data_IF_734597103442
#
_entry.id   IF_734597103442
#
_cell.length_a   1.000
_cell.length_b   1.000
_cell.length_c   1.000
_cell.angle_alpha   90.00
_cell.angle_beta   90.00
_cell.angle_gamma   90.00
#
_symmetry.space_group_name_H-M   'P 1'
#
loop_
_entity.id
_entity.type
_entity.pdbx_description
1 polymer ?
#
# COMPACT_ATOMS: atom_id res chain seq x y z
N UNK A 1 6.61 1.57 17.35
CA UNK A 1 5.60 0.89 16.35
C UNK A 1 4.27 1.57 15.97
N UNK A 2 4.39 2.22 15.16
CA UNK A 2 3.06 2.58 14.25
C UNK A 2 2.64 1.55 13.15
N UNK A 3 0.98 1.30 13.31
CA UNK A 3 0.63 0.75 12.64
C UNK A 3 0.00 1.43 11.87
N UNK A 4 -0.08 1.02 10.10
CA UNK A 4 -0.83 1.32 9.00
C UNK A 4 -2.61 0.76 9.33
N UNK A 5 -3.71 0.94 8.75
CA UNK A 5 -5.26 0.85 9.72
C UNK A 5 -5.43 -0.71 9.98
N UNK A 6 -5.02 -1.02 8.50
CA UNK A 6 -5.45 -2.30 7.88
C UNK A 6 -4.54 -3.63 8.81
N UNK A 7 -3.42 -3.88 9.20
CA UNK A 7 -2.61 -4.55 9.85
C UNK A 7 -2.44 -4.61 11.04
N UNK A 8 -3.03 -3.48 11.78
CA UNK A 8 -3.03 -2.90 13.10
C UNK A 8 -3.73 -4.32 13.59
N UNK A 9 -5.26 -4.59 13.01
CA UNK A 9 -5.97 -5.37 13.38
C UNK A 9 -5.71 -6.56 13.21
N UNK A 10 -5.08 -6.90 12.34
CA UNK A 10 -4.44 -8.22 12.12
C UNK A 10 -3.40 -8.82 13.15
N UNK A 11 -2.69 -7.60 13.76
CA UNK A 11 -1.06 -7.69 14.35
C UNK A 11 -1.59 -7.81 15.65
N UNK A 12 -2.61 -6.83 16.23
CA UNK A 12 -2.78 -6.91 18.01
C UNK A 12 -3.81 -8.19 18.28
N UNK A 13 -4.81 -8.84 17.54
CA UNK A 13 -5.18 -10.28 17.42
C UNK A 13 -4.67 -11.26 18.14
N UNK A 14 -3.41 -11.91 17.61
CA UNK A 14 -3.04 -12.89 17.72
C UNK A 14 -1.79 -13.01 17.84
N UNK A 15 -0.73 -12.23 17.48
CA UNK A 15 0.82 -12.22 17.68
C UNK A 15 1.42 -11.44 18.75
N UNK A 16 1.64 -10.30 19.13
CA UNK A 16 1.98 -9.34 19.62
C UNK A 16 2.08 -9.92 20.82
N UNK A 17 0.83 -9.92 21.36
CA UNK A 17 1.11 -10.33 23.18
C UNK A 17 1.26 -11.76 23.59
N UNK A 18 1.91 -12.52 22.65
CA UNK A 18 2.75 -14.45 22.82
C UNK A 18 4.17 -13.92 23.26
N UNK A 19 4.60 -12.61 22.20
CA UNK A 19 5.71 -12.58 22.47
C UNK A 19 6.48 -11.69 23.72
N UNK A 20 6.91 -11.87 24.84
CA UNK A 20 7.66 -11.33 26.07
C UNK A 20 8.37 -9.86 25.34
N UNK A 21 8.96 -9.99 24.38
CA UNK A 21 9.69 -9.15 23.74
C UNK A 21 8.85 -8.12 23.55
N UNK A 22 7.46 -8.13 23.06
CA UNK A 22 6.35 -6.78 23.08
C UNK A 22 5.80 -6.35 24.59
N UNK A 23 5.95 -7.32 25.50
CA UNK A 23 5.87 -6.94 26.82
C UNK A 23 6.62 -6.22 27.42
N UNK A 24 7.64 -5.66 26.89
CA UNK A 24 8.74 -5.03 27.39
C UNK A 24 8.33 -3.78 27.46
N UNK A 25 8.68 -2.57 28.82
CA UNK A 25 7.94 -1.29 28.90
C UNK A 25 8.62 0.08 27.48
N UNK A 26 9.78 -0.76 26.77
CA UNK A 26 10.62 0.04 25.94
C UNK A 26 9.84 -0.33 24.28
N UNK A 27 8.78 -1.03 24.15
CA UNK A 27 8.53 -1.36 23.18
C UNK A 27 6.54 -0.85 23.30
N UNK A 28 6.49 0.46 22.31
CA UNK A 28 5.04 0.80 22.35
C UNK A 28 4.37 0.75 21.09
N UNK A 29 3.24 0.32 21.06
CA UNK A 29 2.31 0.22 20.15
C UNK A 29 1.51 1.26 19.90
N UNK A 30 1.52 2.47 18.90
CA UNK A 30 0.65 3.57 18.62
C UNK A 30 -0.03 3.32 17.53
N UNK A 31 -1.69 3.83 17.48
CA UNK A 31 -2.55 4.03 16.77
C UNK A 31 -2.75 5.37 15.42
N UNK A 32 -2.15 6.54 16.47
CA UNK A 32 -2.52 7.48 15.45
C UNK A 32 -0.69 8.38 15.57
N UNK A 33 -1.14 9.22 14.98
CA UNK A 33 0.31 10.25 14.83
C UNK A 33 0.20 11.28 15.71
N UNK A 34 -0.78 11.74 16.92
CA UNK A 34 -0.92 12.37 17.38
C UNK A 34 -0.26 11.79 18.81
N UNK A 35 -0.10 9.81 19.05
CA UNK A 35 0.20 9.27 20.20
C UNK A 35 1.65 8.96 19.90
N UNK A 36 2.21 9.61 18.59
CA UNK A 36 3.97 10.05 18.37
C UNK A 36 4.36 10.91 19.20
N UNK A 37 3.78 12.06 19.27
CA UNK A 37 3.75 13.41 19.85
C UNK A 37 4.15 13.30 21.13
N UNK A 38 3.77 12.52 22.20
CA UNK A 38 3.54 12.14 23.30
C UNK A 38 4.59 11.30 24.04
N UNK A 39 5.88 10.55 23.44
CA UNK A 39 6.88 9.93 23.10
C UNK A 39 8.15 10.39 22.34
N UNK A 40 8.27 11.42 21.36
CA UNK A 40 9.03 11.96 21.00
C UNK A 40 10.64 11.93 21.57
N UNK A 41 10.61 12.75 22.88
CA UNK A 41 12.00 12.91 23.40
C UNK A 41 12.61 11.27 23.64
N UNK A 42 11.50 10.42 23.66
CA UNK A 42 11.93 8.48 24.12
C UNK A 42 12.13 7.83 23.10
N UNK A 43 12.14 8.34 21.33
CA UNK A 43 11.97 7.46 20.67
C UNK A 43 13.11 7.11 20.00
N UNK A 44 13.74 6.29 20.13
CA UNK A 44 15.08 5.37 19.50
C UNK A 44 14.70 5.54 18.11
N UNK A 45 13.74 4.65 17.78
CA UNK A 45 13.45 4.03 16.40
C UNK A 45 11.94 3.78 16.26
N UNK A 46 11.42 4.16 15.25
CA UNK A 46 10.03 4.19 14.71
C UNK A 46 9.73 3.20 13.55
N UNK A 47 8.98 2.88 14.03
CA UNK A 47 8.84 1.38 12.39
C UNK A 47 7.16 1.40 12.71
N UNK A 48 7.01 2.23 11.18
CA UNK A 48 6.23 1.62 10.05
C UNK A 48 5.57 0.36 9.76
N UNK A 49 4.85 -0.22 9.90
CA UNK A 49 4.01 -1.34 9.37
C UNK A 49 2.99 -0.71 8.37
N UNK A 50 3.12 -1.82 7.36
CA UNK A 50 1.59 -1.82 6.13
C UNK A 50 1.97 -2.92 5.65
N UNK A 51 0.79 -3.33 5.43
CA UNK A 51 0.50 -4.82 4.01
C UNK A 51 0.98 -4.72 2.28
N UNK A 52 1.05 -3.13 2.53
CA UNK A 52 1.43 -3.00 0.61
C UNK A 52 1.72 -1.64 0.63
N UNK A 53 3.10 -1.66 -0.27
CA UNK A 53 3.31 -0.25 -0.35
C UNK A 53 3.55 -0.43 -2.53
N UNK A 54 2.42 0.79 -2.71
CA UNK A 54 2.58 0.63 -4.29
C UNK A 54 3.73 1.45 -4.79
N UNK A 55 3.24 2.63 -4.48
CA UNK A 55 4.13 3.81 -5.59
C UNK A 55 5.27 4.66 -4.24
N UNK A 56 4.69 4.41 -3.06
CA UNK A 56 5.56 4.89 -1.92
C UNK A 56 4.79 6.05 -1.61
N UNK A 57 3.61 6.75 -2.22
CA UNK A 57 3.20 8.15 -2.02
C UNK A 57 2.33 8.23 -0.71
N UNK A 58 1.80 7.30 -0.13
CA UNK A 58 0.78 7.19 1.01
C UNK A 58 1.95 7.06 2.01
N UNK A 59 3.16 6.04 2.39
CA UNK A 59 3.72 5.94 3.01
C UNK A 59 4.94 7.11 3.69
N UNK A 60 5.30 8.01 1.87
CA UNK A 60 6.22 9.21 2.24
C UNK A 60 5.39 9.92 2.90
N UNK A 61 4.04 10.46 2.32
CA UNK A 61 3.34 11.16 3.20
C UNK A 61 3.09 10.90 4.36
N UNK A 62 2.75 9.73 5.21
CA UNK A 62 2.69 9.19 6.81
C UNK A 62 4.66 10.04 7.09
N UNK A 63 5.43 9.13 6.64
CA UNK A 63 6.78 9.84 6.54
C UNK A 63 6.92 11.63 7.22
N UNK A 64 6.69 12.16 6.02
CA UNK A 64 6.43 13.55 6.38
C UNK A 64 5.65 14.21 7.31
N UNK A 65 4.44 13.68 7.41
CA UNK A 65 3.75 14.07 8.63
C UNK A 65 4.59 13.64 10.16
N UNK A 66 4.98 12.76 10.30
CA UNK A 66 6.19 12.17 11.71
C UNK A 66 7.20 12.85 11.34
N UNK A 67 7.84 13.49 10.49
CA UNK A 67 9.21 15.01 10.33
C UNK A 67 8.49 16.08 11.28
N UNK A 68 7.70 16.34 10.26
CA UNK A 68 6.44 17.87 10.73
C UNK A 68 6.13 17.75 12.55
N UNK A 69 6.78 16.65 13.02
CA UNK A 69 6.06 16.26 14.07
C UNK A 69 7.66 16.68 15.16
N UNK A 70 8.84 16.86 14.28
CA UNK A 70 10.26 16.63 14.81
C UNK A 70 10.94 15.58 15.18
N UNK A 71 10.27 14.42 14.38
CA UNK A 71 11.30 13.25 14.43
C UNK A 71 12.11 13.06 13.08
N UNK A 72 12.98 12.98 12.91
CA UNK A 72 14.33 12.67 12.10
C UNK A 72 13.72 11.15 11.28
N UNK A 73 14.27 11.39 9.94
CA UNK A 73 13.51 10.32 9.27
C UNK A 73 15.17 8.99 9.47
N UNK A 74 16.10 9.53 9.87
CA UNK A 74 17.09 8.04 10.61
C UNK A 74 16.81 7.32 11.28
N UNK A 75 15.71 7.75 11.81
CA UNK A 75 15.22 7.24 13.51
C UNK A 75 13.74 6.16 12.62
N UNK A 76 13.48 6.24 11.68
CA UNK A 76 12.52 6.22 11.31
C UNK A 76 12.64 4.44 9.77
N UNK A 77 11.95 3.97 10.26
CA UNK A 77 11.75 2.38 9.38
C UNK A 77 10.76 1.71 9.20
N UNK A 78 10.61 1.32 7.69
CA UNK A 78 9.08 0.89 7.75
C UNK A 78 9.43 -0.32 7.05
N UNK A 79 8.34 -1.12 7.64
CA UNK A 79 7.83 -3.09 7.24
C UNK A 79 6.73 -3.25 6.35
N UNK A 80 6.87 -3.82 5.51
CA UNK A 80 5.51 -4.00 4.76
C UNK A 80 5.59 -5.74 4.16
N UNK A 81 4.80 -6.59 4.13
CA UNK A 81 4.37 -7.74 3.57
C UNK A 81 4.67 -7.44 1.95
N UNK A 82 4.05 -6.66 1.35
CA UNK A 82 4.36 -6.76 -0.35
C UNK A 82 4.64 -5.08 -0.67
N UNK A 83 6.30 -5.26 -1.08
CA UNK A 83 6.28 -3.57 -2.06
C UNK A 83 6.83 -3.98 -3.62
N UNK A 84 5.30 -2.64 -4.09
CA UNK A 84 6.08 -3.00 -5.52
C UNK A 84 7.57 -1.94 -5.53
N UNK A 85 8.66 -2.51 -6.46
CA UNK A 85 9.72 -2.33 -6.67
C UNK A 85 10.28 -0.51 -6.78
N UNK A 86 9.45 0.12 -7.70
CA UNK A 86 8.87 1.67 -8.04
C UNK A 86 8.55 2.30 -6.17
N UNK A 87 8.17 1.90 -5.69
CA UNK A 87 7.87 2.02 -3.84
C UNK A 87 8.59 2.03 -3.32
N UNK A 88 9.52 0.88 -3.35
CA UNK A 88 10.37 0.43 -2.54
C UNK A 88 12.05 1.69 -2.70
N UNK A 89 12.20 1.43 -4.38
CA UNK A 89 13.23 2.82 -4.83
C UNK A 89 13.05 4.42 -4.04
N UNK A 90 11.58 4.60 -4.46
CA UNK A 90 11.04 5.79 -3.96
C UNK A 90 11.59 6.16 -2.36
N UNK A 91 11.17 5.39 -1.74
CA UNK A 91 11.37 5.36 -0.43
C UNK A 91 12.58 5.40 0.05
N UNK A 92 13.07 4.32 -0.36
CA UNK A 92 15.16 4.31 -0.56
C UNK A 92 15.45 5.56 -0.75
N UNK A 93 15.27 6.15 -1.58
CA UNK A 93 15.73 7.38 -2.29
C UNK A 93 15.59 8.54 -1.37
N UNK A 94 14.57 8.04 -0.65
CA UNK A 94 14.19 9.74 0.46
C UNK A 94 15.26 9.27 1.54
N UNK A 95 15.50 7.96 1.59
CA UNK A 95 16.59 7.68 3.08
C UNK A 95 16.18 7.28 4.18
N UNK A 96 14.80 6.71 3.62
CA UNK A 96 14.33 5.45 4.72
C UNK A 96 14.44 4.29 4.46
N UNK A 97 14.71 3.23 5.28
CA UNK A 97 14.90 1.48 4.98
C UNK A 97 12.95 1.05 5.26
N UNK A 98 13.30 0.82 3.83
CA UNK A 98 12.25 -0.48 3.86
C UNK A 98 12.43 -1.54 3.57
N UNK A 99 11.92 -2.61 4.92
CA UNK A 99 12.02 -3.61 4.85
C UNK A 99 10.41 -4.60 3.81
N UNK A 100 10.87 -5.58 3.14
CA UNK A 100 9.26 -5.99 2.61
C UNK A 100 9.36 -7.86 2.73
N UNK A 101 8.72 -8.84 2.57
CA UNK A 101 8.95 -10.23 2.82
C UNK A 101 8.80 -10.55 0.97
N UNK A 102 7.98 -9.51 0.21
CA UNK A 102 8.01 -9.93 -1.20
C UNK A 102 8.12 -8.24 -2.10
N UNK A 103 8.98 -8.07 -2.67
CA UNK A 103 9.08 -7.33 -3.82
C UNK A 103 8.24 -7.81 -5.03
N UNK A 104 7.73 -7.03 -5.68
CA UNK A 104 6.92 -6.96 -6.73
C UNK A 104 7.39 -6.52 -7.81
N UNK A 105 7.66 -6.77 -9.38
CA UNK A 105 7.68 -5.94 -10.51
C UNK A 105 6.24 -5.64 -11.14
N UNK A 106 6.75 -5.06 -12.20
CA UNK A 106 6.16 -4.11 -12.65
C UNK A 106 4.95 -5.42 -14.10
N UNK A 107 3.87 -6.15 -13.89
CA UNK A 107 3.48 -7.42 -14.21
C UNK A 107 3.70 -7.51 -15.69
N UNK A 108 3.81 -6.50 -16.71
CA UNK A 108 3.57 -6.83 -18.26
C UNK A 108 5.61 -5.83 -18.30
N UNK A 109 5.79 -4.36 -17.89
CA UNK A 109 6.60 -3.88 -18.56
C UNK A 109 8.15 -4.60 -18.34
N UNK A 110 8.04 -5.25 -17.07
CA UNK A 110 9.44 -5.80 -16.39
C UNK A 110 9.48 -7.24 -16.88
N UNK A 111 8.79 -7.99 -17.48
CA UNK A 111 8.52 -8.89 -17.42
C UNK A 111 8.25 -9.59 -19.15
N UNK A 112 8.51 -8.91 -19.92
CA UNK A 112 8.32 -9.02 -21.66
C UNK A 112 9.19 -7.93 -22.18
N UNK A 113 9.64 -8.64 -23.57
CA UNK A 113 10.14 -7.66 -24.26
C UNK A 113 9.27 -6.26 -24.56
N UNK A 114 10.15 -4.89 -25.84
CA UNK A 114 9.84 -3.98 -25.50
C UNK A 114 8.26 -4.31 -26.59
N UNK A 115 8.03 -4.85 -27.38
CA UNK A 115 7.16 -5.14 -28.62
C UNK A 115 5.83 -5.57 -27.69
N UNK A 116 6.03 -6.89 -27.10
CA UNK A 116 5.18 -7.75 -26.68
C UNK A 116 4.28 -7.01 -25.27
N UNK A 117 5.28 -6.00 -24.28
CA UNK A 117 4.91 -5.24 -23.73
C UNK A 117 4.21 -4.10 -24.27
N UNK A 118 4.75 -3.75 -25.39
CA UNK A 118 2.95 -2.33 -25.97
C UNK A 118 1.85 -3.52 -25.97
N UNK A 119 2.23 -4.20 -26.89
CA UNK A 119 0.81 -5.50 -27.15
C UNK A 119 -0.03 -5.41 -25.74
N UNK A 120 0.60 -5.79 -24.76
CA UNK A 120 -0.04 -6.21 -23.43
C UNK A 120 -0.55 -5.49 -22.66
N UNK A 121 -0.01 -3.80 -22.76
CA UNK A 121 -0.43 -2.51 -22.29
C UNK A 121 -1.82 -2.28 -22.65
N UNK A 122 -1.43 -2.42 -24.23
CA UNK A 122 -2.68 -1.93 -25.29
C UNK A 122 -4.25 -2.35 -25.09
N UNK A 123 -4.08 -3.78 -25.00
CA UNK A 123 -5.17 -5.11 -24.43
C UNK A 123 -5.16 -4.75 -22.86
N UNK A 124 -4.59 -4.30 -22.02
CA UNK A 124 -5.28 -3.65 -20.85
C UNK A 124 -6.15 -2.69 -20.54
N UNK A 125 -5.23 -2.02 -21.00
CA UNK A 125 -6.09 -0.85 -22.08
C UNK A 125 -7.30 -0.27 -22.08
N UNK A 126 -7.58 -1.46 -23.35
CA UNK A 126 -8.58 -1.64 -23.85
C UNK A 126 -9.88 -2.69 -23.25
N UNK A 127 -9.08 -3.50 -21.96
CA UNK A 127 -10.47 -4.14 -20.95
C UNK A 127 -10.43 -2.98 -19.84
N UNK A 128 -9.89 -2.08 -19.62
CA UNK A 128 -10.62 -0.98 -18.71
C UNK A 128 -11.52 -0.16 -19.36
N UNK A 129 -11.00 0.11 -20.73
CA UNK A 129 -11.91 0.73 -21.37
C UNK A 129 -13.56 0.06 -21.64
N UNK A 130 -13.70 -1.17 -21.62
CA UNK A 130 -14.47 -1.90 -22.28
C UNK A 130 -15.29 -1.55 -20.37
N UNK A 131 -14.30 -2.01 -19.46
CA UNK A 131 -14.94 -1.78 -17.74
C UNK A 131 -15.73 -0.61 -17.28
N UNK A 132 -15.78 0.55 -18.17
CA UNK A 132 -16.05 2.16 -18.10
C UNK A 132 -15.10 2.67 -17.09
N UNK A 133 -14.32 1.79 -16.93
CA UNK A 133 -13.61 2.56 -15.73
C UNK A 133 -12.78 3.64 -16.05
N UNK A 134 -14.05 4.98 -15.07
CA UNK A 134 -13.98 6.26 -15.34
C UNK A 134 -12.57 7.30 -14.86
N UNK A 135 -11.75 6.79 -14.39
CA UNK A 135 -10.38 7.61 -14.50
C UNK A 135 -9.31 6.80 -15.43
N UNK A 136 -8.91 7.04 -16.07
CA UNK A 136 -8.26 6.85 -17.14
C UNK A 136 -6.73 6.66 -16.42
N UNK A 137 -6.42 7.42 -15.59
CA UNK A 137 -4.86 7.34 -15.22
C UNK A 137 -4.51 6.08 -14.38
N UNK A 138 -5.98 5.37 -13.77
CA UNK A 138 -5.55 3.87 -13.38
C UNK A 138 -5.71 2.53 -14.57
N UNK A 139 -5.83 2.76 -15.71
CA UNK A 139 -6.18 1.66 -16.85
C UNK A 139 -5.07 0.71 -16.45
N UNK A 140 -3.95 0.83 -15.97
CA UNK A 140 -3.14 0.66 -15.65
C UNK A 140 -1.98 0.28 -14.05
N UNK A 141 -3.28 0.07 -13.28
CA UNK A 141 -2.99 0.42 -12.26
C UNK A 141 -2.35 2.04 -11.47
N UNK A 142 -2.78 2.15 -10.14
CA UNK A 142 -2.19 4.05 -9.99
C UNK A 142 -0.65 4.14 -10.23
N UNK A 143 -0.11 5.56 -11.27
CA UNK A 143 1.39 5.53 -11.89
C UNK A 143 1.68 4.91 -12.30
N UNK A 144 0.58 3.97 -13.17
CA UNK A 144 0.99 2.66 -14.15
C UNK A 144 2.09 1.90 -13.31
N UNK A 145 1.40 1.56 -12.59
CA UNK A 145 2.04 0.55 -11.25
C UNK A 145 2.07 -0.99 -12.00
N UNK A 146 1.44 -1.13 -12.93
CA UNK A 146 1.07 -2.75 -13.36
C UNK A 146 0.92 -3.89 -12.16
N UNK A 147 0.18 -3.41 -11.10
CA UNK A 147 0.24 -4.46 -10.00
C UNK A 147 -0.75 -5.38 -10.11
N UNK A 148 0.16 -6.43 -9.43
CA UNK A 148 -0.62 -7.90 -9.31
C UNK A 148 -0.88 -8.18 -8.09
N UNK A 149 -1.23 -7.32 -7.40
CA UNK A 149 -1.85 -7.60 -5.89
C UNK A 149 -2.85 -7.76 -5.17
N UNK A 150 -3.45 -8.71 -4.71
CA UNK A 150 -4.38 -8.59 -3.96
C UNK A 150 -4.35 -8.55 -2.24
N UNK A 151 -4.95 -7.41 -1.54
CA UNK A 151 -4.61 -7.86 -0.32
C UNK A 151 -6.30 -7.73 0.13
N UNK A 152 -6.53 -7.64 1.46
CA UNK A 152 -7.81 -7.61 2.50
C UNK A 152 -8.52 -6.28 1.94
N UNK A 153 -7.44 -5.32 1.52
CA UNK A 153 -8.48 -3.92 0.07
C UNK A 153 -7.72 -4.07 -0.96
N UNK A 154 -8.30 -4.64 -2.08
CA UNK A 154 -7.59 -4.72 -3.49
C UNK A 154 -6.50 -3.44 -3.62
N UNK A 155 -5.83 -3.00 -3.60
CA UNK A 155 -4.89 -1.50 -3.65
C UNK A 155 -4.98 -0.94 -5.29
N UNK A 156 -4.93 0.01 -5.40
CA UNK A 156 -5.64 0.58 -6.71
C UNK A 156 -4.13 1.00 -7.56
N UNK A 157 -3.24 0.38 -7.24
CA UNK A 157 -2.11 0.01 -7.79
C UNK A 157 -2.15 -1.47 -8.67
N UNK A 158 -3.16 -2.16 -8.57
CA UNK A 158 -3.42 -3.40 -9.29
C UNK A 158 -4.23 -2.52 -10.51
N UNK A 159 -4.05 -3.77 -11.36
CA UNK A 159 -5.39 -3.49 -12.67
C UNK A 159 -6.59 -3.25 -12.60
N UNK A 160 -7.30 -2.29 -13.11
CA UNK A 160 -8.90 -2.10 -12.48
C UNK A 160 -9.93 -3.50 -12.69
N UNK A 161 -9.63 -4.27 -13.69
CA UNK A 161 -9.84 -5.61 -14.42
C UNK A 161 -10.06 -6.65 -12.67
N UNK A 162 -9.38 -6.30 -11.73
CA UNK A 162 -9.19 -7.08 -10.44
C UNK A 162 -10.31 -6.83 -9.58
N UNK A 163 -10.64 -5.45 -9.46
CA UNK A 163 -11.33 -4.83 -8.74
C UNK A 163 -12.32 -3.94 -8.50
N UNK A 164 -12.70 -3.29 -10.21
CA UNK A 164 -13.53 -1.89 -10.62
C UNK A 164 -14.65 -3.03 -10.56
N UNK A 165 -15.64 -2.15 -9.91
CA UNK A 165 -16.92 -2.67 -10.06
C UNK A 165 -17.86 -1.85 -10.71
N UNK A 166 -18.92 -2.13 -11.61
CA UNK A 166 -19.91 -0.70 -12.17
C UNK A 166 -20.97 -1.57 -12.91
N UNK A 167 -21.71 -0.76 -13.63
CA UNK A 167 -23.09 -1.24 -14.32
C UNK A 167 -22.86 -1.29 -15.51
N UNK A 168 -22.81 -2.36 -16.61
CA UNK A 168 -22.79 -2.39 -17.81
C UNK A 168 -24.28 -3.06 -18.71
N UNK A 169 -24.97 -1.99 -19.34
CA UNK A 169 -26.07 -3.11 -20.07
C UNK A 169 -26.97 -3.35 -19.24
N UNK A 170 -27.27 -2.23 -18.22
CA UNK A 170 -27.95 -2.29 -16.77
C UNK A 170 -27.91 -2.96 -15.78
N UNK A 171 -26.56 -4.49 -15.68
CA UNK A 171 -26.41 -5.12 -15.05
C UNK A 171 -24.84 -4.84 -14.23
N UNK A 172 -25.26 -5.08 -13.24
CA UNK A 172 -23.92 -5.07 -12.32
C UNK A 172 -23.12 -6.21 -12.29
N UNK A 173 -21.11 -5.91 -12.62
CA UNK A 173 -20.59 -6.36 -13.05
C UNK A 173 -19.51 -6.45 -11.66
N UNK A 174 -19.98 -7.82 -10.88
CA UNK A 174 -19.35 -8.06 -10.35
C UNK A 174 -17.00 -8.07 -10.47
N UNK A 175 -16.39 -7.46 -9.30
CA UNK A 175 -14.69 -7.46 -9.90
C UNK A 175 -14.78 -8.81 -8.88
N UNK A 176 -13.44 -9.68 -9.24
CA UNK A 176 -12.86 -10.41 -8.47
C UNK A 176 -12.28 -10.20 -7.55
N UNK A 177 -11.99 -9.38 -7.17
CA UNK A 177 -11.39 -8.72 -5.99
C UNK A 177 -12.19 -7.18 -5.60
N UNK A 178 -13.58 -7.01 -5.26
CA UNK A 178 -13.97 -5.74 -5.36
C UNK A 178 -12.96 -4.81 -4.04
N UNK A 179 -12.78 -3.69 -4.48
CA UNK A 179 -12.55 -2.67 -3.47
C UNK A 179 -13.64 -2.06 -2.93
N UNK A 180 -13.85 -2.88 -2.03
CA UNK A 180 -15.31 -2.28 -1.54
C UNK A 180 -15.07 -1.03 -0.10
N UNK A 181 -15.26 0.25 -0.70
CA UNK A 181 -15.29 1.15 0.37
C UNK A 181 -16.31 0.57 1.62
N UNK A 182 -15.87 0.84 2.83
CA UNK A 182 -16.13 0.30 3.94
C UNK A 182 -17.83 0.78 3.72
N UNK A 183 -19.01 -0.16 3.94
CA UNK A 183 -19.98 0.00 3.69
C UNK A 183 -20.38 0.94 5.00
N UNK A 184 -20.75 2.39 4.46
CA UNK A 184 -21.46 3.20 5.58
C UNK A 184 -21.09 4.58 5.22
N UNK A 185 -21.15 5.28 4.17
CA UNK A 185 -20.95 6.73 3.53
C UNK A 185 -20.88 6.63 2.57
N UNK A 186 -22.53 6.18 1.89
CA UNK A 186 -22.22 7.32 0.34
C UNK A 186 -23.89 7.74 0.40
N UNK A 187 -24.44 8.83 1.08
CA UNK A 187 -24.89 9.38 0.57
C UNK A 187 -25.11 10.84 -0.31
#
# INVERSE_FOLDING_TARGET
ILFLPYIFLLFQATFMRRFEEFHDKRVRIVETFEAIEKYKEEIECLILIDDYVGSGDTLLGCINLIEEKGIKKEIIKSITLVVQKSGKEAIEKYGVDLYSAIIRNKAITDNYNKEDAEKKIQQMEGISKKLKVKNKSLYLGYKKSEGLVTMIKTPNNTFPFYWYEGKRDGKFMMAPFPRRNNVGVDE
#
